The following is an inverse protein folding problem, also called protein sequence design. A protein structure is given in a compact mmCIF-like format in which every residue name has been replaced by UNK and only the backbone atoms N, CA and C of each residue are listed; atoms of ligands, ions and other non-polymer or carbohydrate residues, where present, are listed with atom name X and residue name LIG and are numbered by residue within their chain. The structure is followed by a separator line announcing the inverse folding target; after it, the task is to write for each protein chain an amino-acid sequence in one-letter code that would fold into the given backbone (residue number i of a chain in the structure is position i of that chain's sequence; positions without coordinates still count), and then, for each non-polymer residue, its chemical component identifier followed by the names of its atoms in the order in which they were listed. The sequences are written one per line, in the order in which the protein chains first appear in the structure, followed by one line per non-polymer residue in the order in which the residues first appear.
data_IF_947383381418
#
_entry.id   IF_947383381418
#
_cell.length_a   1.000
_cell.length_b   1.000
_cell.length_c   1.000
_cell.angle_alpha   90.00
_cell.angle_beta   90.00
_cell.angle_gamma   90.00
#
_symmetry.space_group_name_H-M   'P 1'
#
loop_
_entity.id
_entity.type
_entity.pdbx_description
1 polymer ?
#
# COMPACT_ATOMS: atom_id res chain seq x y z
N UNK A 1 6.91 -8.07 -6.37
CA UNK A 1 6.21 -7.32 -5.24
C UNK A 1 6.70 -5.84 -5.65
N UNK A 2 5.67 -4.52 -5.38
CA UNK A 2 5.77 -3.42 -5.43
C UNK A 2 5.37 -2.59 -4.41
N UNK A 3 5.99 -1.43 -4.19
CA UNK A 3 5.68 -0.26 -3.63
C UNK A 3 5.44 1.00 -4.29
N UNK A 4 4.85 1.57 -3.79
CA UNK A 4 4.49 2.96 -4.16
C UNK A 4 4.49 4.16 -3.07
N UNK A 5 5.34 5.37 -3.72
CA UNK A 5 5.84 6.55 -2.85
C UNK A 5 4.42 7.47 -3.14
N UNK A 6 4.15 7.73 -1.84
CA UNK A 6 2.98 8.40 -1.98
C UNK A 6 2.76 9.83 -1.46
N UNK A 7 2.70 11.03 -1.93
CA UNK A 7 3.00 12.38 -1.14
C UNK A 7 1.16 12.98 -0.91
N UNK A 8 1.16 13.47 0.03
CA UNK A 8 -0.13 14.21 0.20
C UNK A 8 -0.42 16.01 0.36
N UNK A 9 -0.84 15.57 -0.84
CA UNK A 9 -1.23 17.43 -1.24
C UNK A 9 -2.72 17.56 -0.41
N UNK A 10 -2.38 19.06 -0.22
CA UNK A 10 -4.06 20.00 -0.16
C UNK A 10 -4.34 20.46 -1.38
N UNK A 11 -5.88 20.08 -1.93
CA UNK A 11 -6.09 20.66 -2.98
C UNK A 11 -7.67 21.56 -2.51
N UNK A 12 -7.95 22.04 -3.77
CA UNK A 12 -9.36 23.08 -3.16
C UNK A 12 -9.95 22.23 -3.90
N UNK A 13 -11.21 21.38 -3.41
CA UNK A 13 -12.38 21.04 -4.23
C UNK A 13 -13.36 22.21 -4.57
N UNK A 14 -14.11 21.97 -5.84
CA UNK A 14 -15.22 22.47 -5.99
C UNK A 14 -15.76 23.42 -5.44
N UNK A 15 -16.56 22.75 -4.18
CA UNK A 15 -17.15 23.26 -3.33
C UNK A 15 -16.73 23.88 -2.03
N UNK A 16 -15.72 24.45 -2.53
CA UNK A 16 -14.78 25.39 -1.70
C UNK A 16 -13.69 24.66 -0.22
N UNK A 17 -14.29 23.44 -0.29
CA UNK A 17 -13.21 22.63 0.89
C UNK A 17 -12.07 22.07 0.63
N UNK A 18 -11.25 22.37 1.78
CA UNK A 18 -9.90 22.06 1.21
C UNK A 18 -9.72 20.21 1.63
N UNK A 19 -9.42 19.67 0.62
CA UNK A 19 -9.33 18.25 0.60
C UNK A 19 -7.76 17.64 0.58
N UNK A 20 -7.58 16.42 1.04
CA UNK A 20 -6.07 15.67 0.83
C UNK A 20 -6.59 14.96 -0.09
N UNK A 21 -5.19 15.04 -0.93
CA UNK A 21 -5.10 14.60 -2.27
C UNK A 21 -4.05 13.16 -2.24
N UNK A 22 -4.11 12.33 -2.56
CA UNK A 22 -2.78 11.08 -2.83
C UNK A 22 -2.10 11.88 -4.44
N UNK A 23 -0.40 11.93 -4.46
CA UNK A 23 -0.19 11.90 -5.60
C UNK A 23 0.90 10.83 -5.63
N UNK A 24 1.18 10.15 -6.77
CA UNK A 24 1.70 8.86 -7.13
C UNK A 24 3.13 9.87 -7.45
N UNK A 25 4.40 9.37 -6.74
CA UNK A 25 5.64 9.92 -7.24
C UNK A 25 6.53 8.96 -7.80
N UNK A 26 6.40 7.35 -7.50
CA UNK A 26 7.33 6.53 -7.94
C UNK A 26 6.73 5.10 -7.48
N UNK A 27 6.83 4.48 -8.67
CA UNK A 27 6.38 2.60 -7.89
C UNK A 27 7.30 1.68 -8.08
N UNK A 28 8.21 1.31 -7.44
CA UNK A 28 9.24 0.70 -6.93
C UNK A 28 8.86 -1.33 -7.22
N UNK A 29 10.14 -1.79 -8.17
CA UNK A 29 9.32 -3.31 -8.55
C UNK A 29 10.01 -3.83 -7.36
N UNK A 30 11.37 -3.56 -7.03
CA UNK A 30 12.11 -3.87 -5.65
C UNK A 30 12.24 -3.55 -4.02
N UNK A 31 11.22 -2.89 -3.65
CA UNK A 31 11.04 -1.92 -2.49
C UNK A 31 11.96 -2.95 -1.44
N UNK A 32 12.63 -2.09 -0.50
CA UNK A 32 13.42 -2.51 0.60
C UNK A 32 12.48 -3.14 2.06
N UNK A 33 12.24 -4.14 2.36
CA UNK A 33 11.86 -4.35 3.32
C UNK A 33 12.23 -4.52 4.82
N UNK A 34 13.74 -4.10 4.89
CA UNK A 34 13.86 -4.46 6.36
C UNK A 34 13.44 -4.34 7.26
N UNK A 35 12.40 -3.21 7.34
CA UNK A 35 11.63 -3.16 8.42
C UNK A 35 10.00 -3.55 8.72
N UNK A 36 10.07 -4.33 7.74
CA UNK A 36 8.95 -4.90 7.29
C UNK A 36 9.17 -6.39 7.76
N UNK A 37 9.62 -6.91 9.02
CA UNK A 37 9.55 -8.77 9.08
C UNK A 37 9.01 -9.65 8.84
N UNK A 38 7.20 -9.06 9.04
CA UNK A 38 6.50 -10.35 8.65
C UNK A 38 5.73 -9.92 7.03
N UNK A 39 6.22 -9.14 6.55
CA UNK A 39 5.53 -9.08 5.16
C UNK A 39 6.10 -9.97 4.33
N UNK A 40 7.25 -10.81 4.29
CA UNK A 40 7.02 -11.33 3.62
C UNK A 40 6.75 -13.10 3.82
N UNK A 41 6.58 -13.24 4.73
CA UNK A 41 5.40 -14.43 5.63
C UNK A 41 4.04 -14.09 5.21
N UNK A 42 3.61 -13.19 4.96
CA UNK A 42 2.29 -12.71 4.90
C UNK A 42 1.79 -13.03 3.18
N UNK A 43 2.94 -12.17 2.77
CA UNK A 43 2.30 -12.42 0.80
C UNK A 43 2.69 -14.20 1.02
N UNK A 44 3.80 -14.60 1.79
CA UNK A 44 3.82 -16.44 1.24
C UNK A 44 2.01 -17.33 1.66
N UNK A 45 2.10 -17.04 2.79
CA UNK A 45 0.77 -17.56 3.87
C UNK A 45 -0.22 -17.15 2.91
N UNK A 46 -0.46 -15.85 2.41
CA UNK A 46 -1.74 -15.03 1.61
C UNK A 46 -2.03 -16.02 0.16
N UNK A 47 -1.02 -15.82 -0.42
CA UNK A 47 -1.04 -16.20 -2.07
C UNK A 47 -0.53 -18.03 -2.15
N UNK A 48 -0.24 -18.38 -1.57
CA UNK A 48 0.20 -19.70 -1.63
C UNK A 48 0.04 -20.76 -0.73
N UNK A 49 -0.55 -20.38 0.75
CA UNK A 49 -1.11 -21.33 1.62
C UNK A 49 -2.66 -21.19 1.68
N UNK A 50 -3.09 -20.02 0.91
CA UNK A 50 -4.36 -19.75 1.14
C UNK A 50 -4.87 -19.63 2.58
N UNK A 51 -4.18 -18.87 3.53
CA UNK A 51 -3.79 -18.07 4.94
C UNK A 51 -4.06 -16.63 5.21
N UNK A 52 -5.09 -16.02 4.68
CA UNK A 52 -4.72 -14.46 4.82
C UNK A 52 -4.99 -14.20 6.26
N UNK A 53 -5.83 -15.12 7.33
CA UNK A 53 -6.23 -14.55 8.58
C UNK A 53 -5.13 -13.82 9.33
N UNK A 54 -4.98 -13.07 10.04
CA UNK A 54 -4.06 -12.31 10.54
C UNK A 54 -2.37 -11.76 9.70
N UNK A 55 -3.34 -11.75 8.40
CA UNK A 55 -2.03 -10.79 7.61
C UNK A 55 -2.54 -9.39 7.33
N UNK A 56 -1.86 -8.93 7.50
CA UNK A 56 -2.51 -7.29 7.20
C UNK A 56 -2.59 -6.73 5.44
N UNK A 57 -3.21 -7.86 4.82
CA UNK A 57 -3.50 -7.72 3.73
C UNK A 57 -5.26 -7.48 3.17
N UNK A 58 -5.71 -6.85 1.94
CA UNK A 58 -6.60 -6.66 1.41
C UNK A 58 -7.04 -7.27 0.08
N UNK A 59 -7.98 -8.54 0.19
CA UNK A 59 -8.65 -9.31 -1.18
C UNK A 59 -9.37 -8.03 -2.04
N UNK A 60 -8.64 -8.18 -3.18
CA UNK A 60 -9.51 -7.12 -4.20
C UNK A 60 -10.58 -8.16 -4.66
N UNK A 61 -11.85 -7.84 -4.97
CA UNK A 61 -12.95 -9.09 -5.38
C UNK A 61 -13.39 -8.72 -7.04
#
# INVERSE_FOLDING_TARGET
MYAIDLMLKWDNHPDGKRVMQLQILEVNFNPDCKYHLSFFNNVFSTLFLDQPSDCHVACLV
#
